data_IF_247786128290
#
_entry.id   IF_247786128290
#
_cell.length_a   1.000
_cell.length_b   1.000
_cell.length_c   1.000
_cell.angle_alpha   90.00
_cell.angle_beta   90.00
_cell.angle_gamma   90.00
#
_symmetry.space_group_name_H-M   'P 1'
#
loop_
_entity.id
_entity.type
_entity.pdbx_description
1 polymer ?
#
# COMPACT_ATOMS: atom_id res chain seq x y z
N UNK A 1 -9.23 -5.39 40.88
CA UNK A 1 -9.70 -5.71 39.40
C UNK A 1 -10.90 -6.50 39.28
N UNK A 2 -10.66 -7.94 39.49
CA UNK A 2 -11.60 -8.79 39.68
C UNK A 2 -13.15 -8.13 40.26
N UNK A 3 -13.14 -7.55 41.14
CA UNK A 3 -14.37 -7.26 41.50
C UNK A 3 -15.29 -6.33 40.55
N UNK A 4 -14.39 -5.15 39.36
CA UNK A 4 -14.97 -4.72 38.51
C UNK A 4 -15.28 -5.46 37.39
N UNK A 5 -14.58 -6.63 37.04
CA UNK A 5 -14.95 -7.63 35.80
C UNK A 5 -16.27 -8.67 36.36
N UNK A 6 -16.16 -9.01 37.59
CA UNK A 6 -17.64 -9.29 38.26
C UNK A 6 -18.95 -8.61 37.53
N UNK A 7 -18.84 -7.06 38.43
CA UNK A 7 -19.81 -6.43 38.33
C UNK A 7 -20.56 -5.72 37.04
N UNK A 8 -19.47 -5.86 35.71
CA UNK A 8 -19.75 -6.07 34.60
C UNK A 8 -20.16 -6.78 34.09
N UNK A 9 -19.58 -7.81 34.37
CA UNK A 9 -20.37 -9.18 33.77
C UNK A 9 -21.75 -9.36 34.18
N UNK A 10 -22.17 -9.33 35.27
CA UNK A 10 -23.63 -8.82 35.92
C UNK A 10 -24.41 -8.19 35.28
N UNK A 11 -23.66 -7.16 34.91
CA UNK A 11 -24.51 -6.05 34.22
C UNK A 11 -24.81 -6.28 32.88
N UNK A 12 -24.11 -6.94 32.12
CA UNK A 12 -23.64 -7.53 30.86
C UNK A 12 -24.49 -8.58 30.55
N UNK A 13 -24.82 -9.30 31.93
CA UNK A 13 -26.10 -10.44 32.06
C UNK A 13 -27.51 -10.27 31.88
N UNK A 14 -27.76 -9.36 33.02
CA UNK A 14 -28.98 -8.72 33.41
C UNK A 14 -29.35 -7.63 32.44
N UNK A 15 -29.33 -6.55 32.10
CA UNK A 15 -29.52 -5.89 31.67
C UNK A 15 -29.69 -5.57 29.67
N UNK A 16 -28.51 -5.68 29.48
CA UNK A 16 -28.34 -5.93 27.82
C UNK A 16 -28.23 -7.45 27.77
N UNK A 17 -28.44 -8.55 28.15
CA UNK A 17 -28.58 -10.21 27.72
C UNK A 17 -27.36 -10.71 27.01
N UNK A 18 -26.28 -10.34 27.47
CA UNK A 18 -24.95 -10.41 26.91
C UNK A 18 -24.17 -11.00 27.87
N UNK A 19 -23.39 -12.49 27.23
CA UNK A 19 -22.51 -12.75 28.21
C UNK A 19 -21.13 -12.27 27.71
N UNK A 20 -20.28 -12.43 28.90
CA UNK A 20 -18.86 -11.57 28.73
C UNK A 20 -18.33 -13.14 28.79
N UNK A 21 -17.01 -13.02 27.64
CA UNK A 21 -16.22 -14.06 27.45
C UNK A 21 -14.96 -13.71 28.45
N UNK A 22 -14.74 -14.91 29.42
CA UNK A 22 -13.42 -14.90 30.21
C UNK A 22 -12.57 -14.70 29.48
N UNK A 23 -12.02 -15.74 28.28
CA UNK A 23 -10.85 -16.13 28.00
C UNK A 23 -10.54 -15.28 27.38
N UNK A 24 -11.16 -14.14 26.43
CA UNK A 24 -11.16 -12.28 26.40
C UNK A 24 -10.93 -11.51 26.90
N UNK A 25 -10.94 -11.64 28.22
CA UNK A 25 -10.85 -10.77 29.26
C UNK A 25 -9.67 -10.96 30.48
N UNK A 26 -9.05 -10.85 29.91
CA UNK A 26 -7.45 -11.23 30.77
C UNK A 26 -6.80 -10.00 31.63
N UNK A 27 -6.40 -10.00 32.76
CA UNK A 27 -6.40 -8.65 33.50
C UNK A 27 -5.06 -9.51 33.64
N UNK A 28 -4.27 -8.26 33.03
CA UNK A 28 -2.51 -8.32 32.70
C UNK A 28 -1.79 -7.19 33.48
N UNK A 29 -0.69 -7.58 33.95
CA UNK A 29 -0.34 -6.43 35.12
C UNK A 29 0.61 -5.54 34.13
N UNK A 30 0.38 -4.24 34.28
CA UNK A 30 0.78 -3.52 32.36
C UNK A 30 2.07 -3.12 32.44
N UNK A 31 2.83 -3.38 33.65
CA UNK A 31 4.55 -3.15 33.66
C UNK A 31 5.33 -4.20 32.99
N UNK A 32 4.58 -5.59 33.07
CA UNK A 32 5.22 -6.92 32.66
C UNK A 32 5.04 -7.49 31.44
N UNK A 33 3.40 -6.64 30.99
CA UNK A 33 2.70 -7.29 29.90
C UNK A 33 2.32 -6.47 29.18
N UNK A 34 1.82 -6.52 27.83
CA UNK A 34 1.14 -5.40 27.23
C UNK A 34 0.15 -6.04 26.95
N UNK A 35 -0.89 -4.88 26.81
CA UNK A 35 -2.45 -5.55 26.72
C UNK A 35 -2.72 -5.13 25.35
N UNK A 36 -3.53 -5.66 24.35
CA UNK A 36 -3.97 -5.77 22.86
C UNK A 36 -5.11 -4.51 22.82
N UNK A 37 -5.09 -3.48 22.37
CA UNK A 37 -6.74 -2.89 22.55
C UNK A 37 -6.85 -2.28 20.53
N UNK A 38 -7.56 -1.89 20.12
CA UNK A 38 -7.62 -1.39 18.97
C UNK A 38 -6.15 -1.71 17.60
N UNK A 39 -5.71 -2.61 17.90
CA UNK A 39 -4.69 -3.27 16.90
C UNK A 39 -3.35 -2.14 17.53
N UNK A 40 -3.20 -1.61 18.70
CA UNK A 40 -1.98 -1.21 19.41
C UNK A 40 -1.65 -2.13 20.98
N UNK A 41 -0.40 -2.56 21.25
CA UNK A 41 -0.14 -2.57 22.37
C UNK A 41 0.16 -1.50 23.63
N UNK A 42 -0.97 -1.75 24.72
CA UNK A 42 -0.91 -0.88 25.53
C UNK A 42 0.52 -1.28 26.76
N UNK A 43 1.22 -0.44 27.31
CA UNK A 43 2.29 -0.59 28.45
C UNK A 43 2.20 0.09 28.80
N UNK A 44 2.72 0.65 30.20
CA UNK A 44 3.21 1.55 30.91
C UNK A 44 4.83 1.33 30.80
N UNK A 45 5.17 2.84 30.48
CA UNK A 45 6.80 3.11 30.19
C UNK A 45 7.40 2.87 31.24
N UNK A 46 8.35 2.54 31.68
CA UNK A 46 9.19 2.50 33.10
C UNK A 46 10.87 2.49 32.23
N UNK A 47 11.73 3.75 32.50
CA UNK A 47 12.74 3.45 32.63
C UNK A 47 13.59 4.43 33.70
N UNK A 48 14.29 3.91 34.38
CA UNK A 48 14.71 4.19 35.57
C UNK A 48 16.06 5.25 35.06
N UNK A 49 16.70 5.08 34.09
CA UNK A 49 18.20 5.54 33.60
C UNK A 49 17.36 7.10 32.83
N UNK A 50 16.03 7.17 32.07
CA UNK A 50 16.18 8.05 31.60
C UNK A 50 15.58 9.15 32.56
N UNK A 51 16.30 10.01 32.97
CA UNK A 51 16.09 11.02 33.63
C UNK A 51 16.27 12.38 32.58
N UNK A 52 15.27 13.38 32.86
CA UNK A 52 15.10 14.73 32.73
C UNK A 52 14.85 15.90 33.51
N UNK A 53 15.51 17.29 33.74
CA UNK A 53 15.61 18.05 34.24
C UNK A 53 14.73 19.03 34.05
N UNK A 54 13.94 18.88 35.24
CA UNK A 54 12.31 19.93 35.18
C UNK A 54 12.67 21.11 36.00
N UNK A 55 12.04 22.31 35.34
CA UNK A 55 11.91 23.20 36.22
C UNK A 55 10.73 23.35 36.75
N UNK A 56 10.10 23.19 37.97
CA UNK A 56 8.70 23.34 38.53
C UNK A 56 8.43 25.36 38.77
N UNK A 57 7.40 25.73 38.35
CA UNK A 57 7.37 27.23 38.25
C UNK A 57 8.57 28.12 37.99
N UNK A 58 8.64 29.50 38.46
CA UNK A 58 9.14 30.49 37.80
C UNK A 58 10.75 30.28 38.64
N UNK A 59 10.84 29.23 39.64
CA UNK A 59 12.32 29.31 40.01
C UNK A 59 13.15 28.85 39.02
N UNK A 60 14.55 29.32 39.80
CA UNK A 60 15.66 29.21 38.75
C UNK A 60 16.11 27.49 39.07
N UNK A 61 16.16 26.74 39.33
CA UNK A 61 16.58 25.47 40.37
C UNK A 61 15.83 24.92 39.39
N UNK A 62 16.76 23.61 39.09
CA UNK A 62 16.17 22.57 38.05
C UNK A 62 16.43 21.32 38.85
N UNK A 63 15.09 20.80 38.79
CA UNK A 63 15.64 19.17 39.48
C UNK A 63 15.38 17.59 38.93
N UNK A 64 16.40 17.18 38.92
CA UNK A 64 16.69 15.47 38.48
C UNK A 64 15.24 14.75 38.43
N UNK A 65 14.25 14.14 37.26
CA UNK A 65 13.47 13.43 37.73
C UNK A 65 13.49 12.28 36.74
N UNK A 66 13.24 11.01 36.99
CA UNK A 66 12.49 10.10 36.05
C UNK A 66 11.65 10.57 35.13
N UNK A 67 11.52 10.34 33.52
CA UNK A 67 10.56 11.31 32.99
C UNK A 67 9.67 10.79 32.14
N UNK A 68 9.59 9.48 32.49
CA UNK A 68 8.38 8.37 31.28
C UNK A 68 7.77 7.56 32.66
N UNK A 69 8.33 6.95 33.98
CA UNK A 69 7.79 6.31 34.50
C UNK A 69 7.03 6.39 34.69
N UNK A 70 5.63 5.37 34.93
CA UNK A 70 4.09 5.27 35.19
C UNK A 70 2.97 5.98 33.88
N UNK A 71 4.02 6.56 32.50
CA UNK A 71 3.27 6.78 31.52
C UNK A 71 2.96 5.67 30.78
N UNK A 72 1.55 5.81 30.31
CA UNK A 72 0.84 4.94 28.97
C UNK A 72 1.48 5.24 27.98
N UNK A 73 2.07 3.99 27.43
CA UNK A 73 2.23 3.78 26.10
C UNK A 73 1.99 3.21 25.16
N UNK A 74 1.77 3.52 23.53
CA UNK A 74 1.25 2.60 22.78
C UNK A 74 2.42 2.04 21.55
N UNK A 75 2.28 0.64 21.79
CA UNK A 75 3.21 0.19 20.52
C UNK A 75 2.41 -0.67 19.38
N UNK A 76 2.96 -0.55 18.59
CA UNK A 76 2.64 -1.03 17.09
C UNK A 76 3.03 -2.58 17.62
N UNK A 77 2.61 -3.43 17.65
CA UNK A 77 2.64 -4.80 17.62
C UNK A 77 3.80 -5.39 16.85
N UNK A 78 5.24 -6.40 17.21
CA UNK A 78 5.63 -6.98 16.47
C UNK A 78 5.03 -7.82 15.50
N UNK A 79 4.25 -8.59 15.53
CA UNK A 79 3.01 -9.30 14.62
C UNK A 79 2.63 -8.56 13.33
N UNK A 80 2.10 -7.30 13.75
CA UNK A 80 1.18 -6.32 12.64
C UNK A 80 2.66 -6.08 11.85
N UNK A 81 3.85 -5.73 12.15
CA UNK A 81 4.78 -5.34 11.72
C UNK A 81 5.43 -6.21 10.29
N UNK A 82 5.23 -7.30 11.00
CA UNK A 82 6.12 -8.83 10.22
C UNK A 82 4.53 -9.12 9.20
N UNK A 83 3.65 -9.42 9.55
CA UNK A 83 2.47 -9.12 8.23
C UNK A 83 2.69 -8.79 7.53
N UNK A 84 2.75 -7.07 7.99
CA UNK A 84 2.76 -6.03 6.58
C UNK A 84 4.24 -6.01 5.81
N UNK A 85 5.24 -6.66 6.44
CA UNK A 85 6.48 -6.93 5.67
C UNK A 85 6.02 -8.15 4.56
N UNK A 86 5.71 -9.24 4.96
CA UNK A 86 5.57 -10.34 4.70
C UNK A 86 4.45 -10.12 3.16
N UNK A 87 3.28 -9.18 3.04
CA UNK A 87 2.85 -8.88 2.30
C UNK A 87 3.97 -8.17 1.07
N UNK A 88 5.12 -7.61 0.89
CA UNK A 88 5.83 -7.53 0.38
C UNK A 88 7.18 -7.91 -0.41
N UNK A 89 7.06 -9.20 0.37
CA UNK A 89 8.13 -10.51 0.27
C UNK A 89 7.99 -11.89 0.31
N UNK A 90 8.67 -12.26 -0.66
CA UNK A 90 8.72 -13.82 -0.47
C UNK A 90 10.03 -14.34 -0.44
N UNK A 91 9.82 -15.41 0.47
CA UNK A 91 11.07 -15.94 0.74
C UNK A 91 12.35 -15.28 1.59
N UNK A 92 11.58 -14.49 2.25
CA UNK A 92 12.37 -13.45 2.97
C UNK A 92 12.83 -12.52 2.49
N UNK A 93 12.44 -11.68 0.76
CA UNK A 93 13.25 -11.25 -0.05
C UNK A 93 12.25 -9.82 -0.61
N UNK A 94 12.26 -8.71 -1.06
CA UNK A 94 11.10 -7.73 -1.09
C UNK A 94 11.20 -8.53 -2.82
N UNK A 95 9.78 -8.77 -3.40
CA UNK A 95 9.54 -8.87 -4.53
C UNK A 95 8.63 -7.77 -5.42
N UNK A 96 8.64 -7.66 -6.79
CA UNK A 96 7.52 -7.04 -7.34
C UNK A 96 6.38 -7.32 -7.18
N UNK A 97 5.58 -6.79 -7.23
CA UNK A 97 3.80 -6.72 -6.90
C UNK A 97 3.76 -6.95 -8.28
N UNK A 98 2.72 -7.97 -8.98
CA UNK A 98 2.91 -8.67 -10.12
C UNK A 98 1.41 -8.08 -10.79
N UNK A 99 0.19 -7.75 -9.59
CA UNK A 99 -0.89 -7.10 -9.78
C UNK A 99 -1.11 -5.64 -10.18
N UNK A 100 0.07 -4.81 -9.71
CA UNK A 100 0.03 -3.55 -10.07
C UNK A 100 0.96 -3.03 -11.48
N UNK A 101 1.86 -4.06 -12.40
CA UNK A 101 2.59 -4.10 -13.57
C UNK A 101 1.59 -3.58 -14.78
N UNK A 102 0.34 -3.39 -14.82
CA UNK A 102 -0.18 -3.23 -15.71
C UNK A 102 -0.83 -1.04 -15.78
N UNK A 103 -0.47 -1.06 -14.11
CA UNK A 103 -1.47 0.03 -13.84
C UNK A 103 0.18 1.37 -14.34
N UNK A 104 -0.79 2.26 -14.48
CA UNK A 104 0.25 3.64 -15.21
C UNK A 104 1.49 3.87 -13.29
N UNK A 105 2.60 4.26 -13.91
CA UNK A 105 3.49 4.58 -12.63
C UNK A 105 2.70 5.46 -11.90
N UNK A 106 2.63 6.47 -12.24
CA UNK A 106 1.68 7.21 -11.31
C UNK A 106 0.76 6.61 -10.11
N UNK A 107 -0.21 5.66 -10.36
CA UNK A 107 -1.18 4.94 -10.14
C UNK A 107 -0.66 3.76 -9.14
N UNK A 108 0.90 3.57 -9.74
CA UNK A 108 1.69 2.59 -9.07
C UNK A 108 2.06 2.93 -7.66
N UNK A 109 3.09 4.13 -7.77
CA UNK A 109 3.87 5.31 -6.76
C UNK A 109 2.60 5.41 -6.05
N UNK A 110 1.06 5.99 -6.13
CA UNK A 110 0.06 6.28 -5.82
C UNK A 110 -0.45 5.36 -4.66
N UNK A 111 -0.10 3.78 -5.00
CA UNK A 111 -1.08 3.13 -4.39
C UNK A 111 0.09 2.74 -3.02
N UNK A 112 0.87 2.62 -3.23
CA UNK A 112 2.24 1.96 -2.63
C UNK A 112 2.30 3.08 -1.12
N UNK A 113 2.19 4.43 -1.58
CA UNK A 113 2.15 5.41 -0.77
C UNK A 113 1.02 5.71 0.55
N UNK A 114 -0.18 5.69 -0.52
CA UNK A 114 -1.27 5.76 -0.09
C UNK A 114 -1.35 4.40 1.36
N UNK A 115 -1.19 2.95 0.83
CA UNK A 115 -0.76 1.81 1.71
C UNK A 115 0.13 2.52 2.75
N UNK A 116 1.19 2.92 2.71
CA UNK A 116 1.93 3.18 3.89
C UNK A 116 1.96 4.46 4.78
N UNK A 117 1.06 5.49 4.05
CA UNK A 117 0.65 6.70 5.04
C UNK A 117 -0.85 5.92 6.25
N UNK A 118 -1.27 4.92 5.29
CA UNK A 118 -2.55 4.55 5.82
C UNK A 118 -1.88 4.02 7.42
N UNK A 119 -0.75 3.12 7.42
CA UNK A 119 -0.06 2.70 8.21
C UNK A 119 0.66 3.37 9.01
N UNK A 120 1.17 4.47 8.36
CA UNK A 120 1.53 5.48 9.44
C UNK A 120 0.73 6.01 10.09
N UNK A 121 -0.59 6.36 9.68
CA UNK A 121 -1.19 7.80 10.61
C UNK A 121 -1.79 6.82 11.75
N UNK A 122 -2.54 5.83 11.04
CA UNK A 122 -3.04 4.88 12.28
C UNK A 122 -2.36 4.76 13.38
N UNK A 123 -1.25 4.62 12.87
CA UNK A 123 0.06 3.84 14.30
C UNK A 123 0.83 5.37 14.59
N UNK A 124 0.50 6.30 14.60
CA UNK A 124 1.37 7.47 14.85
C UNK A 124 1.19 7.81 16.42
N UNK A 125 0.47 7.95 16.86
CA UNK A 125 0.61 7.51 18.44
C UNK A 125 1.13 6.69 19.10
N UNK A 126 2.25 5.36 18.38
CA UNK A 126 3.09 4.59 19.25
C UNK A 126 4.24 5.12 19.11
N UNK A 127 4.96 4.92 20.41
CA UNK A 127 6.52 5.56 20.38
C UNK A 127 7.03 4.90 19.63
N UNK A 128 7.18 3.69 19.04
CA UNK A 128 7.88 2.88 18.50
C UNK A 128 7.71 3.11 16.70
N UNK A 129 7.10 4.14 16.45
CA UNK A 129 6.83 4.26 15.13
C UNK A 129 8.16 4.57 14.14
N UNK A 130 9.33 4.88 14.44
CA UNK A 130 10.66 4.44 13.67
C UNK A 130 10.37 3.06 13.20
N UNK A 131 9.97 1.97 14.10
CA UNK A 131 10.27 0.42 13.15
C UNK A 131 9.92 0.60 12.07
N UNK A 132 8.48 1.41 11.46
CA UNK A 132 7.90 1.64 10.16
C UNK A 132 9.23 1.75 9.29
N UNK A 133 10.20 2.44 9.34
CA UNK A 133 11.27 2.01 8.52
C UNK A 133 11.54 0.94 8.03
N UNK A 134 11.78 -0.21 8.46
CA UNK A 134 12.14 -0.96 8.30
C UNK A 134 11.12 -1.50 7.40
N UNK A 135 9.66 -1.49 6.96
CA UNK A 135 8.49 -1.23 6.05
C UNK A 135 8.69 -0.28 5.35
N UNK A 136 9.17 0.48 5.51
CA UNK A 136 9.18 1.19 4.04
C UNK A 136 10.36 1.31 3.42
N UNK A 137 11.06 0.52 4.10
CA UNK A 137 12.77 0.27 2.81
C UNK A 137 12.13 -1.36 2.24
N UNK A 138 11.37 -2.21 2.80
CA UNK A 138 10.80 -3.25 2.34
C UNK A 138 10.01 -2.69 1.26
N UNK A 139 8.86 -2.21 1.22
CA UNK A 139 7.98 -1.26 0.31
C UNK A 139 8.82 -0.52 -0.85
N UNK A 140 9.72 0.24 -0.31
CA UNK A 140 10.22 1.00 -1.49
C UNK A 140 11.15 -0.13 -2.44
N UNK A 141 11.78 -1.32 -1.73
CA UNK A 141 12.51 -1.95 -2.62
C UNK A 141 11.47 -2.88 -3.62
N UNK A 142 10.21 -3.24 -2.68
CA UNK A 142 9.14 -4.09 -3.65
C UNK A 142 8.74 -2.60 -5.25
N UNK A 143 8.47 -1.63 -4.47
CA UNK A 143 7.99 -0.54 -5.48
C UNK A 143 8.57 -0.23 -6.81
N UNK A 144 10.48 -0.23 -6.60
CA UNK A 144 11.43 -0.43 -7.47
C UNK A 144 11.21 -1.63 -8.38
N UNK A 145 11.07 -2.60 -8.10
CA UNK A 145 10.99 -4.29 -8.82
C UNK A 145 9.88 -4.00 -8.95
N UNK A 146 8.75 -3.62 -8.71
CA UNK A 146 7.73 -3.76 -9.72
C UNK A 146 7.95 -2.55 -10.52
N UNK A 147 8.45 -1.06 -10.59
CA UNK A 147 8.69 -0.51 -11.39
C UNK A 147 9.86 -0.79 -12.84
N UNK A 148 10.85 -1.95 -12.39
CA UNK A 148 11.82 -2.35 -13.20
C UNK A 148 11.56 -3.21 -13.81
N UNK A 149 10.07 -4.39 -13.13
CA UNK A 149 9.91 -5.18 -14.13
C UNK A 149 9.16 -4.89 -15.26
N UNK A 150 8.06 -3.87 -14.87
CA UNK A 150 6.87 -3.23 -16.01
C UNK A 150 7.80 -2.48 -17.08
N UNK A 151 8.95 -1.68 -16.86
CA UNK A 151 10.04 -1.26 -17.95
C UNK A 151 10.96 -1.92 -18.10
N UNK A 152 10.59 -3.44 -18.12
CA UNK A 152 12.08 -4.66 -18.26
C UNK A 152 13.39 -3.61 -18.87
N UNK A 153 13.69 -2.68 -16.68
CA UNK A 153 14.79 -2.44 -16.54
C UNK A 153 15.24 -2.81 -15.30
N UNK A 154 16.79 -2.10 -15.08
CA UNK A 154 17.08 -2.49 -13.83
C UNK A 154 16.35 -1.87 -12.61
N UNK A 155 16.50 -1.93 -11.83
CA UNK A 155 16.10 -1.33 -9.94
C UNK A 155 17.39 -0.08 -10.25
N UNK A 156 18.59 -0.15 -10.55
CA UNK A 156 19.36 0.80 -10.45
C UNK A 156 18.75 2.29 -11.17
N UNK A 157 18.44 2.13 -12.89
CA UNK A 157 17.73 2.55 -13.80
C UNK A 157 16.60 3.63 -13.41
N UNK A 158 15.78 2.44 -12.49
CA UNK A 158 14.09 3.32 -11.93
C UNK A 158 14.57 4.25 -10.73
N UNK A 159 15.58 3.45 -9.87
CA UNK A 159 16.33 4.97 -8.92
C UNK A 159 16.74 5.77 -9.55
N UNK A 160 17.42 5.61 -10.59
CA UNK A 160 17.98 7.21 -11.09
C UNK A 160 16.67 8.48 -11.84
N UNK A 161 15.74 7.28 -12.37
CA UNK A 161 15.10 8.03 -13.52
C UNK A 161 13.34 8.77 -12.32
N UNK A 162 13.06 8.47 -11.22
CA UNK A 162 12.21 8.64 -10.64
C UNK A 162 12.44 9.49 -8.98
N UNK A 163 13.98 8.69 -8.46
CA UNK A 163 14.29 9.75 -7.22
C UNK A 163 14.39 11.00 -7.12
N UNK A 164 14.21 11.73 -6.59
CA UNK A 164 14.40 13.01 -6.40
C UNK A 164 14.54 13.55 -4.93
N UNK A 165 14.75 14.85 -4.64
CA UNK A 165 14.68 15.38 -2.89
C UNK A 165 13.52 16.10 -2.97
N UNK A 166 12.91 16.34 -1.85
CA UNK A 166 12.32 17.03 -1.46
C UNK A 166 12.13 17.36 -0.04
N UNK A 167 11.92 18.55 0.31
CA UNK A 167 11.75 19.15 1.81
C UNK A 167 10.22 19.05 2.56
N UNK A 168 10.43 18.66 3.14
CA UNK A 168 8.81 18.29 4.15
C UNK A 168 9.18 19.02 5.82
N UNK A 169 8.92 19.67 5.97
CA UNK A 169 9.12 19.93 7.21
C UNK A 169 10.11 20.70 7.68
N UNK A 170 11.06 21.23 6.88
CA UNK A 170 12.76 21.72 6.88
C UNK A 170 13.74 20.66 6.92
N UNK A 171 13.04 19.35 6.37
CA UNK A 171 13.85 18.33 6.52
C UNK A 171 13.71 17.31 4.82
N UNK A 172 15.03 17.17 4.16
CA UNK A 172 15.06 17.08 2.83
C UNK A 172 15.31 15.58 2.77
N UNK A 173 14.17 14.95 2.11
CA UNK A 173 13.25 13.06 1.46
C UNK A 173 14.12 13.19 0.77
N UNK A 174 14.77 11.52 0.28
CA UNK A 174 14.72 11.08 -0.88
C UNK A 174 13.50 10.20 -0.95
N UNK A 175 12.90 10.86 -1.88
CA UNK A 175 11.44 10.43 -2.56
C UNK A 175 11.56 10.03 -4.60
N UNK A 176 10.68 9.03 -4.19
CA UNK A 176 10.35 8.75 -5.75
C UNK A 176 9.09 9.43 -6.64
N UNK A 177 9.01 10.50 -7.25
CA UNK A 177 8.00 11.46 -7.90
C UNK A 177 7.66 10.64 -9.85
N UNK A 178 6.77 10.91 -9.75
CA UNK A 178 6.04 11.00 -11.18
C UNK A 178 5.43 12.03 -11.09
N UNK A 179 5.57 13.14 -12.40
CA UNK A 179 4.91 14.47 -12.36
C UNK A 179 4.25 14.19 -13.90
N UNK A 180 2.92 13.94 -14.35
CA UNK A 180 2.44 14.27 -15.40
C UNK A 180 1.60 15.17 -15.74
N UNK A 181 2.18 16.03 -16.51
CA UNK A 181 1.74 17.48 -17.48
C UNK A 181 0.14 17.83 -17.61
N UNK A 182 -0.63 18.59 -17.27
CA UNK A 182 -1.72 18.70 -17.42
C UNK A 182 -1.71 19.78 -18.29
N UNK A 183 -2.11 20.16 -19.54
CA UNK A 183 -2.69 21.39 -20.16
C UNK A 183 -3.89 22.38 -19.74
N UNK A 184 -3.53 23.16 -19.06
CA UNK A 184 -4.15 24.87 -18.59
C UNK A 184 -4.50 24.26 -16.89
N UNK A 185 -4.16 22.94 -16.24
CA UNK A 185 -3.76 22.54 -14.77
C UNK A 185 -2.79 22.02 -14.27
N UNK A 186 -3.04 22.26 -12.96
CA UNK A 186 -1.61 21.96 -11.83
C UNK A 186 -1.02 20.53 -12.88
N UNK A 187 0.41 20.08 -12.53
CA UNK A 187 0.16 18.95 -13.20
C UNK A 187 0.11 17.93 -11.93
N UNK A 188 -0.07 16.52 -12.56
CA UNK A 188 -0.54 15.39 -11.42
C UNK A 188 0.88 14.99 -10.78
N UNK A 189 1.15 14.62 -9.45
CA UNK A 189 2.14 14.33 -8.73
C UNK A 189 1.64 13.36 -7.94
N UNK A 190 2.34 11.85 -8.03
CA UNK A 190 2.67 10.93 -7.10
C UNK A 190 3.77 11.03 -6.71
N UNK A 191 3.66 10.90 -5.17
CA UNK A 191 5.09 10.66 -4.39
C UNK A 191 5.37 9.87 -3.48
N UNK A 192 6.13 8.58 -3.73
CA UNK A 192 6.63 7.71 -2.57
C UNK A 192 7.43 8.37 -1.65
N UNK A 193 7.34 7.95 -0.11
CA UNK A 193 8.06 8.75 0.67
C UNK A 193 7.64 10.22 1.55
N UNK A 194 8.58 10.21 2.04
CA UNK A 194 8.44 12.34 2.74
C UNK A 194 7.26 12.37 3.95
N UNK A 195 6.85 11.09 4.39
CA UNK A 195 6.07 11.06 5.64
C UNK A 195 7.27 11.08 6.47
N UNK A 196 6.79 11.89 7.25
CA UNK A 196 7.59 11.82 8.62
C UNK A 196 6.89 10.50 10.00
N UNK A 197 8.58 10.40 10.92
CA UNK A 197 8.03 9.33 11.62
C UNK A 197 7.78 9.90 12.70
N UNK A 198 7.74 10.86 13.05
CA UNK A 198 7.68 11.70 14.27
C UNK A 198 6.48 10.61 15.33
N UNK A 199 6.25 10.47 16.35
CA UNK A 199 5.78 9.90 17.39
C UNK A 199 5.17 11.19 17.62
N UNK A 200 3.64 11.38 17.93
CA UNK A 200 2.51 12.11 18.45
C UNK A 200 1.65 11.63 19.17
N UNK A 201 1.71 11.99 20.02
CA UNK A 201 0.24 11.32 21.46
C UNK A 201 -0.57 11.95 20.92
N UNK A 202 -0.50 13.22 21.16
CA UNK A 202 -1.98 14.14 20.23
C UNK A 202 -2.68 14.07 19.00
N UNK A 203 -2.32 13.19 18.22
CA UNK A 203 -1.99 13.06 16.66
C UNK A 203 -3.83 13.04 16.80
N UNK A 204 -4.49 14.13 15.93
CA UNK A 204 -5.77 13.99 15.18
C UNK A 204 -5.13 12.82 14.07
N UNK A 205 -6.30 11.52 14.10
CA UNK A 205 -6.07 10.83 12.98
C UNK A 205 -6.90 11.76 11.66
N UNK A 206 -6.87 11.86 10.80
CA UNK A 206 -7.08 12.18 9.49
C UNK A 206 -7.89 11.18 9.12
N UNK A 207 -9.61 10.88 9.24
CA UNK A 207 -9.82 9.17 8.82
C UNK A 207 -9.95 9.11 7.15
N UNK A 208 -10.20 10.54 6.23
CA UNK A 208 -10.47 10.66 5.59
C UNK A 208 -9.48 11.58 4.74
N UNK A 209 -8.33 10.76 3.76
CA UNK A 209 -7.64 11.34 3.09
C UNK A 209 -8.30 11.92 1.92
N UNK A 210 -8.34 13.36 1.36
CA UNK A 210 -9.23 13.89 0.57
C UNK A 210 -8.63 12.88 -0.97
N UNK A 211 -9.81 11.80 -1.82
CA UNK A 211 -9.29 11.44 -3.08
C UNK A 211 -9.06 12.06 -3.73
N UNK A 212 -7.95 11.82 -4.55
CA UNK A 212 -7.09 12.17 -5.72
C UNK A 212 -7.49 11.67 -6.59
N UNK A 213 -8.87 11.99 -7.32
CA UNK A 213 -8.94 11.39 -8.64
C UNK A 213 -8.58 11.34 -9.43
N UNK A 214 -7.22 10.56 -10.19
CA UNK A 214 -6.48 10.78 -11.00
C UNK A 214 -6.88 10.94 -12.78
N UNK A 215 -7.90 11.34 -12.72
CA UNK A 215 -8.92 11.84 -14.43
C UNK A 215 -8.80 10.58 -14.60
N UNK A 216 -9.18 10.03 -16.08
CA UNK A 216 -9.75 9.03 -16.77
C UNK A 216 -9.52 7.91 -16.00
N UNK A 217 -10.94 7.09 -15.91
CA UNK A 217 -10.97 5.65 -15.71
C UNK A 217 -9.48 4.75 -16.22
N UNK A 218 -9.43 3.82 -15.32
CA UNK A 218 -8.32 2.85 -15.58
C UNK A 218 -8.68 2.60 -17.19
N UNK A 219 -9.68 2.12 -16.73
CA UNK A 219 -10.20 1.52 -18.25
C UNK A 219 -10.48 2.35 -19.42
N UNK A 220 -10.84 3.88 -19.36
CA UNK A 220 -10.67 4.75 -20.18
C UNK A 220 -8.64 4.81 -20.63
N UNK A 221 -8.30 4.66 -20.08
CA UNK A 221 -7.08 4.75 -20.22
C UNK A 221 -6.33 3.61 -21.09
N UNK A 222 -7.06 2.07 -20.66
CA UNK A 222 -6.84 1.19 -21.47
C UNK A 222 -7.61 1.38 -22.84
N UNK A 223 -8.64 1.69 -23.01
CA UNK A 223 -9.16 1.87 -24.29
C UNK A 223 -8.44 2.82 -24.99
N UNK A 224 -8.41 4.19 -24.94
CA UNK A 224 -7.47 4.92 -25.73
C UNK A 224 -5.82 4.25 -25.60
N UNK A 225 -5.28 3.28 -24.81
CA UNK A 225 -4.14 2.69 -25.74
C UNK A 225 -3.95 1.90 -26.58
N UNK A 226 -5.16 1.70 -27.05
CA UNK A 226 -5.55 0.86 -28.15
C UNK A 226 -4.68 -0.19 -28.32
N UNK A 227 -4.49 -1.20 -27.26
CA UNK A 227 -3.40 -2.06 -27.44
C UNK A 227 -4.43 -3.35 -26.23
N UNK A 228 -4.64 -4.54 -27.01
CA UNK A 228 -5.05 -6.07 -26.21
C UNK A 228 -3.76 -6.13 -25.62
N UNK A 229 -4.57 -6.55 -24.47
CA UNK A 229 -4.17 -6.90 -22.81
C UNK A 229 -3.39 -8.13 -23.04
N UNK A 230 -3.70 -8.93 -23.64
CA UNK A 230 -3.44 -10.58 -24.20
C UNK A 230 -2.69 -10.69 -25.22
N UNK A 231 -2.51 -9.90 -26.85
CA UNK A 231 -1.41 -10.02 -27.41
C UNK A 231 -0.56 -9.01 -27.41
N UNK A 232 -0.36 -8.24 -26.94
CA UNK A 232 0.24 -7.02 -26.80
C UNK A 232 -0.13 -6.27 -28.34
N UNK A 233 -0.91 -6.84 -29.35
CA UNK A 233 -0.90 -6.19 -30.49
C UNK A 233 -1.39 -5.08 -30.61
N UNK A 234 -0.36 -3.86 -31.32
CA UNK A 234 -1.02 -2.62 -32.14
C UNK A 234 -1.42 -2.31 -33.19
N UNK A 235 -1.57 -2.64 -34.07
CA UNK A 235 -2.09 -3.63 -35.63
C UNK A 235 -2.59 -3.89 -35.40
N UNK A 236 -3.60 -4.52 -35.10
CA UNK A 236 -5.08 -4.99 -34.78
C UNK A 236 -6.07 -4.06 -34.14
N UNK A 237 -5.57 -2.63 -33.97
CA UNK A 237 -6.44 -2.03 -33.26
C UNK A 237 -7.74 -1.44 -33.42
N UNK A 238 -8.25 -1.76 -34.88
CA UNK A 238 -9.23 -1.14 -35.95
C UNK A 238 -10.72 -1.20 -34.78
N UNK A 239 -10.83 -2.34 -34.06
CA UNK A 239 -11.50 -3.05 -33.12
C UNK A 239 -11.01 -3.46 -32.26
N UNK A 240 -11.24 -2.84 -30.49
CA UNK A 240 -10.92 -3.08 -29.55
C UNK A 240 -12.48 -2.22 -28.61
N UNK A 241 -12.65 -4.24 -27.63
CA UNK A 241 -13.55 -4.57 -27.23
C UNK A 241 -13.40 -5.14 -25.48
N UNK A 242 -14.03 -4.78 -24.92
CA UNK A 242 -13.78 -4.69 -23.29
C UNK A 242 -14.78 -6.12 -23.21
N UNK A 243 -14.01 -7.36 -22.90
CA UNK A 243 -14.64 -8.46 -22.27
C UNK A 243 -14.87 -8.02 -20.92
N UNK A 244 -15.96 -8.46 -20.30
CA UNK A 244 -16.25 -8.16 -18.87
C UNK A 244 -16.87 -9.46 -18.51
N UNK A 245 -16.62 -9.89 -17.38
CA UNK A 245 -17.04 -11.04 -16.47
C UNK A 245 -18.01 -10.64 -15.51
N UNK A 246 -19.06 -11.46 -14.79
CA UNK A 246 -19.81 -11.34 -13.84
C UNK A 246 -19.46 -11.26 -12.25
N UNK A 247 -18.45 -12.53 -12.06
CA UNK A 247 -17.35 -12.09 -10.87
C UNK A 247 -16.16 -12.87 -10.81
N UNK A 248 -15.42 -11.82 -9.92
CA UNK A 248 -14.03 -12.76 -9.80
C UNK A 248 -13.66 -13.90 -9.28
N UNK A 249 -14.90 -14.53 -8.54
CA UNK A 249 -15.12 -16.11 -7.96
C UNK A 249 -14.86 -16.56 -9.18
N UNK A 250 -15.44 -16.46 -10.12
CA UNK A 250 -15.66 -17.19 -11.41
C UNK A 250 -13.91 -17.67 -11.67
N UNK A 251 -13.11 -16.83 -11.59
CA UNK A 251 -12.03 -17.07 -12.74
C UNK A 251 -11.26 -18.08 -11.28
N UNK A 252 -11.95 -18.66 -10.64
CA UNK A 252 -11.65 -20.30 -9.29
C UNK A 252 -11.85 -21.18 -10.16
N UNK A 253 -12.93 -21.37 -10.64
CA UNK A 253 -13.65 -22.02 -11.06
C UNK A 253 -12.76 -23.12 -12.32
N UNK A 254 -11.48 -23.66 -12.08
CA UNK A 254 -10.84 -24.13 -13.48
C UNK A 254 -10.47 -25.54 -12.29
N UNK A 255 -11.07 -26.52 -12.12
CA UNK A 255 -10.74 -27.31 -11.77
C UNK A 255 -10.42 -28.59 -13.17
N UNK A 256 -9.03 -28.89 -12.65
CA UNK A 256 -8.11 -29.89 -13.93
C UNK A 256 -7.58 -29.78 -15.22
N UNK A 257 -8.06 -28.17 -15.22
CA UNK A 257 -7.17 -27.62 -16.20
C UNK A 257 -6.04 -26.67 -16.28
N UNK A 258 -5.36 -26.12 -17.11
CA UNK A 258 -4.68 -25.11 -17.14
C UNK A 258 -5.22 -23.81 -16.90
N UNK A 259 -5.15 -22.83 -16.22
CA UNK A 259 -5.99 -21.46 -16.31
C UNK A 259 -5.02 -20.95 -17.56
N UNK A 260 -6.56 -20.47 -18.21
CA UNK A 260 -6.75 -19.92 -19.75
C UNK A 260 -5.60 -18.11 -19.38
N UNK A 261 -5.00 -17.76 -20.58
CA UNK A 261 -4.30 -16.40 -20.13
C UNK A 261 -4.76 -15.41 -19.83
N UNK A 262 -5.47 -15.53 -19.86
CA UNK A 262 -6.42 -14.29 -19.90
C UNK A 262 -7.28 -14.35 -18.29
N UNK A 263 -7.80 -15.62 -18.06
CA UNK A 263 -7.89 -15.22 -16.05
C UNK A 263 -6.95 -15.95 -15.52
N UNK A 264 -5.43 -16.01 -16.16
CA UNK A 264 -4.16 -15.54 -15.16
C UNK A 264 -4.29 -13.98 -14.73
N UNK A 265 -4.45 -12.89 -15.99
CA UNK A 265 -4.53 -11.52 -15.96
C UNK A 265 -5.16 -10.86 -15.27
N UNK A 266 -6.60 -11.28 -15.63
CA UNK A 266 -7.55 -10.87 -14.86
C UNK A 266 -7.55 -11.04 -13.66
N UNK A 267 -7.01 -12.25 -13.03
CA UNK A 267 -6.99 -12.95 -11.46
C UNK A 267 -5.93 -12.15 -10.94
N UNK A 268 -4.90 -11.92 -11.66
CA UNK A 268 -3.74 -11.04 -11.34
C UNK A 268 -4.04 -9.82 -11.00
N UNK A 269 -4.87 -9.30 -11.93
CA UNK A 269 -5.53 -7.53 -11.46
C UNK A 269 -6.54 -7.75 -10.87
N UNK A 270 -7.24 -8.26 -10.24
CA UNK A 270 -8.55 -8.46 -9.39
C UNK A 270 -9.61 -7.49 -10.11
N UNK A 271 -10.04 -7.71 -11.29
CA UNK A 271 -10.56 -6.94 -12.47
C UNK A 271 -11.73 -7.43 -12.89
N UNK A 272 -13.09 -7.06 -13.10
CA UNK A 272 -13.38 -7.67 -14.11
C UNK A 272 -13.65 -7.59 -15.38
N UNK A 273 -12.79 -6.39 -15.62
CA UNK A 273 -12.63 -6.03 -17.33
C UNK A 273 -11.39 -6.43 -17.91
N UNK A 274 -11.50 -6.72 -19.16
CA UNK A 274 -10.43 -7.20 -20.15
C UNK A 274 -10.14 -6.13 -21.41
N UNK A 275 -9.19 -5.56 -21.75
CA UNK A 275 -9.53 -5.02 -22.97
C UNK A 275 -8.80 -6.02 -24.00
N UNK A 276 -9.32 -6.57 -25.28
CA UNK A 276 -8.75 -7.36 -26.50
C UNK A 276 -9.52 -6.95 -27.73
N UNK A 277 -8.44 -7.02 -28.97
CA UNK A 277 -8.55 -6.81 -30.13
C UNK A 277 -9.93 -7.65 -30.41
N UNK A 278 -10.70 -7.32 -30.97
CA UNK A 278 -11.76 -8.30 -31.59
C UNK A 278 -11.65 -9.78 -31.77
N UNK A 279 -10.17 -9.90 -32.55
CA UNK A 279 -9.96 -11.54 -32.50
C UNK A 279 -9.46 -12.41 -31.16
N UNK A 280 -9.31 -11.67 -30.72
CA UNK A 280 -8.81 -11.73 -29.16
C UNK A 280 -10.25 -12.45 -28.54
N UNK A 281 -11.02 -11.25 -28.57
CA UNK A 281 -12.26 -11.34 -28.14
C UNK A 281 -13.14 -12.16 -28.70
N UNK A 282 -13.45 -12.79 -29.89
CA UNK A 282 -13.71 -13.90 -30.24
C UNK A 282 -13.23 -15.07 -30.16
N UNK A 283 -12.11 -15.50 -30.15
CA UNK A 283 -11.36 -16.77 -29.67
C UNK A 283 -11.63 -17.03 -28.01
N UNK A 284 -11.95 -15.92 -27.23
CA UNK A 284 -12.55 -15.95 -25.92
C UNK A 284 -13.73 -16.46 -25.43
N UNK A 285 -14.76 -16.02 -26.52
CA UNK A 285 -16.22 -16.06 -26.29
C UNK A 285 -16.51 -18.01 -27.07
N UNK A 286 -15.53 -18.19 -28.11
CA UNK A 286 -15.41 -19.39 -28.82
C UNK A 286 -14.28 -20.57 -27.67
N UNK A 287 -14.26 -20.28 -26.73
CA UNK A 287 -13.12 -21.15 -25.63
C UNK A 287 -12.02 -21.50 -26.27
N UNK A 288 -11.31 -20.92 -27.44
CA UNK A 288 -10.35 -21.46 -27.84
C UNK A 288 -9.28 -20.74 -27.02
N UNK A 289 -7.79 -21.55 -27.55
CA UNK A 289 -6.88 -21.15 -26.54
C UNK A 289 -6.16 -19.95 -27.29
N UNK A 290 -5.53 -18.83 -26.32
CA UNK A 290 -5.39 -17.77 -26.84
C UNK A 290 -3.70 -17.89 -27.13
N UNK A 291 -3.29 -18.84 -28.00
CA UNK A 291 -2.07 -18.68 -28.42
C UNK A 291 -1.08 -18.26 -29.43
N UNK A 292 -1.44 -17.04 -29.50
CA UNK A 292 -0.85 -15.51 -30.36
C UNK A 292 0.18 -15.42 -29.51
N UNK A 293 1.38 -15.09 -29.66
CA UNK A 293 2.77 -14.94 -29.14
C UNK A 293 2.62 -13.51 -28.67
N UNK A 294 3.18 -12.38 -28.17
CA UNK A 294 3.11 -11.20 -27.79
C UNK A 294 4.12 -10.90 -28.73
N UNK A 295 3.81 -9.80 -29.65
CA UNK A 295 4.47 -8.85 -30.40
C UNK A 295 6.00 -8.69 -29.79
N UNK A 296 6.72 -8.84 -30.49
CA UNK A 296 8.08 -8.34 -29.82
C UNK A 296 8.39 -6.80 -29.96
N UNK A 297 8.16 -5.55 -29.12
CA UNK A 297 8.34 -4.59 -29.40
C UNK A 297 9.34 -3.86 -30.36
N UNK A 298 10.22 -5.02 -31.01
CA UNK A 298 11.70 -4.57 -31.69
C UNK A 298 11.38 -4.30 -33.13
N UNK A 299 10.31 -3.71 -33.71
CA UNK A 299 10.51 -3.39 -34.91
C UNK A 299 9.51 -2.20 -35.73
N UNK A 300 8.75 -1.15 -34.50
CA UNK A 300 7.92 0.15 -34.89
C UNK A 300 8.34 1.26 -34.52
N UNK A 301 9.43 1.47 -34.16
CA UNK A 301 10.61 2.89 -34.27
C UNK A 301 10.51 3.19 -35.20
N UNK A 302 10.91 2.78 -36.25
CA UNK A 302 11.25 3.42 -37.53
C UNK A 302 9.78 3.98 -38.31
N UNK A 303 8.66 3.09 -38.77
CA UNK A 303 7.68 3.36 -39.18
C UNK A 303 6.93 4.68 -38.41
N UNK A 304 6.81 5.37 -37.37
CA UNK A 304 6.33 6.19 -37.08
C UNK A 304 7.19 7.68 -37.23
N UNK A 305 8.51 8.00 -37.30
CA UNK A 305 9.01 8.55 -38.46
C UNK A 305 8.88 9.23 -39.51
N UNK A 306 7.89 8.48 -40.48
CA UNK A 306 8.17 9.06 -41.70
C UNK A 306 6.65 10.05 -41.81
N UNK A 307 6.31 10.34 -40.69
CA UNK A 307 5.04 10.87 -40.85
C UNK A 307 5.00 12.35 -40.19
N UNK A 308 5.96 13.22 -39.74
CA UNK A 308 6.55 14.11 -39.55
C UNK A 308 7.64 15.11 -40.28
N UNK A 309 7.63 14.78 -41.63
CA UNK A 309 8.15 15.54 -42.77
C UNK A 309 7.25 15.72 -43.92
N UNK A 310 6.23 16.24 -43.68
CA UNK A 310 5.69 17.69 -44.34
C UNK A 310 5.03 18.48 -43.89
#
# INVERSE_FOLDING_TARGET
AEAIKQQLATFLREELKLSLSEEKTVITHARSSAAKFLGYEVTILQNDAKRSRVKRGNTKRSFDQRSINAGIGLRIPRAVLQDKCACYMKNGKPIHRSELENESDFTIISTYQLEYRGIVEYYRMAYNLHTLSRLKWIMQQSLAKTLAHKHKTSVRKIYKKYQTEIEVEGKRYKVFQVKIPREGKKPLIATWGGITLTWEMQATLEDRPGWKWSGRSELEKRLLAQVCEVCEATRLTDQIEVHHIRALKDLRTYDGREKPRWVKIMAARKRKTLVLCRTCHDDLHAGRPLKRAPVSRSRTEEEIRSCWKA
#
